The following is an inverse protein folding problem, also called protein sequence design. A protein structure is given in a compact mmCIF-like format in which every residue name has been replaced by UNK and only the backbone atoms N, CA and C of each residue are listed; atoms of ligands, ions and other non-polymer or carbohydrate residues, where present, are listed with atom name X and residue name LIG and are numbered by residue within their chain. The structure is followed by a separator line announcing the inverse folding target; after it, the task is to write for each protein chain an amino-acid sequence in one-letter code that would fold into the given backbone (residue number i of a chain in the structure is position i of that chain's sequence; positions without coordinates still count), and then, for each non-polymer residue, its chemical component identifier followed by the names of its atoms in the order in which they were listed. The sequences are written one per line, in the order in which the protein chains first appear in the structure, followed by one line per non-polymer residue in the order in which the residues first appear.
data_IF_847344275479
#
_entry.id   IF_847344275479
#
_cell.length_a   1.000
_cell.length_b   1.000
_cell.length_c   1.000
_cell.angle_alpha   90.00
_cell.angle_beta   90.00
_cell.angle_gamma   90.00
#
_symmetry.space_group_name_H-M   'P 1'
#
loop_
_entity.id
_entity.type
_entity.pdbx_description
1 polymer ?
#
# COMPACT_ATOMS: atom_id res chain seq x y z
N UNK A 1 -2.88 -21.60 7.00
CA UNK A 1 -3.08 -20.62 5.94
C UNK A 1 -3.23 -19.21 6.47
N UNK A 2 -2.38 -18.20 6.43
CA UNK A 2 -2.27 -17.54 7.44
C UNK A 2 -0.72 -16.30 6.70
N UNK A 3 -1.33 -15.69 5.47
CA UNK A 3 -0.80 -15.15 4.29
C UNK A 3 -0.65 -13.99 5.32
N UNK A 4 -0.59 -13.40 5.86
CA UNK A 4 -0.36 -11.88 6.62
C UNK A 4 0.35 -10.99 5.63
N UNK A 5 -0.58 -10.90 4.53
CA UNK A 5 0.75 -10.40 3.22
C UNK A 5 -0.57 -8.92 3.41
N UNK A 6 0.69 -7.86 3.46
CA UNK A 6 -0.15 -6.99 3.99
C UNK A 6 -1.14 -6.37 2.67
N UNK A 7 -0.78 -7.07 1.80
CA UNK A 7 -1.31 -6.67 0.36
C UNK A 7 -2.79 -7.19 0.13
N UNK A 8 -3.40 -8.40 1.37
CA UNK A 8 -4.36 -8.88 1.47
C UNK A 8 -5.14 -8.35 2.59
N UNK A 9 -4.43 -7.62 3.62
CA UNK A 9 -5.38 -6.77 4.37
C UNK A 9 -5.74 -5.85 3.86
N UNK A 10 -4.89 -4.86 2.78
CA UNK A 10 -5.57 -3.73 2.43
C UNK A 10 -6.30 -3.84 1.45
N UNK A 11 -6.67 -4.91 0.11
CA UNK A 11 -7.68 -5.49 -0.70
C UNK A 11 -8.92 -5.53 0.60
N UNK A 12 -9.18 -5.84 1.24
CA UNK A 12 -10.20 -6.19 2.73
C UNK A 12 -10.16 -5.43 2.87
N UNK A 13 -9.42 -4.22 3.40
CA UNK A 13 -10.32 -2.81 3.76
C UNK A 13 -11.03 -1.94 2.49
N UNK A 14 -10.61 -2.19 1.45
CA UNK A 14 -11.26 -1.17 0.60
C UNK A 14 -12.70 -2.17 0.18
N UNK A 15 -12.33 -3.48 0.12
CA UNK A 15 -13.82 -3.97 -0.52
C UNK A 15 -14.74 -3.71 1.03
N UNK A 16 -14.58 -3.78 2.85
CA UNK A 16 -15.35 -3.30 3.29
C UNK A 16 -15.62 -1.85 3.13
N UNK A 17 -14.94 -0.98 2.78
CA UNK A 17 -14.96 0.29 2.77
C UNK A 17 -15.87 0.90 1.59
N UNK A 18 -15.40 0.65 0.09
CA UNK A 18 -15.94 0.81 -0.90
C UNK A 18 -16.81 -0.30 -1.75
N UNK A 19 -16.83 -1.43 -1.41
CA UNK A 19 -17.59 -2.72 -1.86
C UNK A 19 -16.90 -3.00 -2.63
N UNK A 20 -15.40 -2.78 -2.92
CA UNK A 20 -14.75 -3.39 -4.51
C UNK A 20 -13.12 -3.05 -3.88
N UNK A 21 -12.25 -4.03 -4.47
CA UNK A 21 -10.76 -3.99 -4.27
C UNK A 21 -10.17 -2.59 -5.44
N UNK A 22 -10.78 -2.86 -6.35
CA UNK A 22 -10.87 -2.25 -7.84
C UNK A 22 -10.08 -0.93 -7.46
N UNK A 23 -10.84 -0.08 -6.48
CA UNK A 23 -10.19 1.36 -6.26
C UNK A 23 -8.56 1.64 -5.57
N UNK A 24 -8.13 0.36 -5.29
CA UNK A 24 -6.61 0.21 -5.34
C UNK A 24 -5.56 -0.13 -6.24
N UNK A 25 -5.53 1.07 -6.66
CA UNK A 25 -4.22 1.12 -7.59
C UNK A 25 -2.66 1.29 -7.07
N UNK A 26 -1.79 0.78 -7.70
CA UNK A 26 -0.16 0.13 -6.97
C UNK A 26 0.37 1.02 -7.88
N UNK A 27 1.33 2.52 -8.20
CA UNK A 27 2.29 2.48 -9.02
C UNK A 27 3.76 2.23 -8.28
N UNK A 28 4.73 1.73 -9.21
CA UNK A 28 5.78 2.10 -8.93
C UNK A 28 6.66 3.06 -9.53
N UNK A 29 6.79 3.97 -8.84
CA UNK A 29 7.95 4.91 -9.21
C UNK A 29 9.38 4.86 -8.98
N UNK A 30 10.37 5.12 -9.68
CA UNK A 30 11.17 4.78 -10.29
C UNK A 30 12.66 3.77 -8.96
N UNK A 31 13.46 3.31 -9.58
CA UNK A 31 14.50 3.17 -8.80
C UNK A 31 15.24 3.88 -8.63
N UNK A 32 15.46 5.05 -7.13
CA UNK A 32 15.83 5.75 -7.09
C UNK A 32 17.77 5.28 -6.54
N UNK A 33 18.95 5.42 -6.88
CA UNK A 33 19.95 4.96 -7.04
C UNK A 33 21.04 4.27 -7.71
N UNK A 34 22.26 4.75 -7.44
CA UNK A 34 23.16 3.31 -8.12
C UNK A 34 22.76 1.63 -7.89
N UNK A 35 23.15 1.60 -9.10
CA UNK A 35 22.61 -0.09 -9.69
C UNK A 35 23.05 -0.60 -7.79
N UNK A 36 23.66 -0.61 -7.29
CA UNK A 36 24.01 -1.20 -6.32
C UNK A 36 23.26 -0.85 -4.60
N UNK A 37 22.94 0.22 -4.71
CA UNK A 37 21.97 0.79 -3.95
C UNK A 37 20.89 1.33 -4.24
N UNK A 38 19.95 0.56 -5.37
CA UNK A 38 19.02 1.03 -5.80
C UNK A 38 17.98 0.75 -4.99
N UNK A 39 17.02 1.94 -4.62
CA UNK A 39 15.87 2.47 -3.50
C UNK A 39 14.68 2.15 -4.65
N UNK A 40 13.91 1.26 -4.48
CA UNK A 40 12.68 1.15 -5.06
C UNK A 40 11.54 2.05 -4.40
N UNK A 41 10.67 2.91 -4.59
CA UNK A 41 9.48 3.33 -4.48
C UNK A 41 8.53 2.91 -4.82
N UNK A 42 7.19 2.65 -4.00
CA UNK A 42 5.90 2.44 -3.92
C UNK A 42 4.83 2.89 -3.83
N UNK A 43 4.17 3.18 -4.68
CA UNK A 43 2.71 4.21 -4.28
C UNK A 43 1.40 3.76 -4.24
N UNK A 44 0.48 3.59 -3.34
CA UNK A 44 -1.04 2.92 -3.34
C UNK A 44 -2.10 4.77 -3.52
N UNK A 45 -2.61 4.11 -4.26
CA UNK A 45 -3.47 5.08 -4.98
C UNK A 45 -4.80 4.60 -4.36
N UNK A 46 -5.95 5.10 -3.72
CA UNK A 46 -7.24 4.49 -3.37
C UNK A 46 -8.15 5.43 -4.12
N UNK A 47 -8.85 5.07 -5.25
CA UNK A 47 -9.85 6.03 -5.74
C UNK A 47 -9.11 7.48 -6.46
N UNK A 48 -7.75 6.78 -7.05
CA UNK A 48 -7.19 7.72 -7.68
C UNK A 48 -6.35 8.65 -6.86
N UNK A 49 -6.36 8.60 -5.33
CA UNK A 49 -5.56 9.38 -4.15
C UNK A 49 -4.76 8.50 -4.05
N UNK A 50 -3.52 9.46 -3.49
CA UNK A 50 -2.44 9.13 -2.75
C UNK A 50 -2.76 8.49 -1.31
N UNK A 51 -2.99 7.36 -0.62
CA UNK A 51 -3.17 6.97 0.22
C UNK A 51 -1.54 6.36 1.12
N UNK A 52 -0.52 6.11 0.36
CA UNK A 52 0.32 5.38 1.18
C UNK A 52 1.61 5.36 0.22
N UNK A 53 2.75 5.90 0.85
CA UNK A 53 4.07 5.62 0.02
C UNK A 53 5.08 4.61 0.68
N UNK A 54 5.76 3.74 0.49
CA UNK A 54 6.84 3.19 0.80
C UNK A 54 8.14 2.91 -0.12
N UNK A 55 9.12 3.21 0.80
CA UNK A 55 10.68 2.98 0.27
C UNK A 55 10.89 1.63 0.20
N UNK A 56 12.52 1.12 -0.07
CA UNK A 56 12.78 -0.07 0.31
C UNK A 56 14.15 -0.36 -0.71
N UNK A 57 15.21 -0.84 0.09
CA UNK A 57 15.69 -1.68 -1.30
C UNK A 57 15.45 -2.80 -2.08
N UNK A 58 14.47 -3.53 -1.71
CA UNK A 58 14.27 -4.35 -2.69
C UNK A 58 12.82 -3.87 -2.97
N UNK A 59 12.06 -4.16 -4.27
CA UNK A 59 10.05 -4.20 -4.61
C UNK A 59 9.21 -4.56 -3.41
N UNK A 60 9.48 -5.77 -2.66
CA UNK A 60 8.82 -6.66 -1.53
C UNK A 60 8.92 -5.66 -0.52
N UNK A 61 9.94 -5.01 0.05
CA UNK A 61 10.26 -3.97 1.43
C UNK A 61 9.07 -2.60 0.93
N UNK A 62 9.67 -1.85 -0.31
CA UNK A 62 8.72 -0.93 -0.64
C UNK A 62 7.51 -1.03 -0.26
N UNK A 63 6.97 -2.33 -1.03
CA UNK A 63 5.20 -2.40 -1.66
C UNK A 63 4.81 -2.27 -0.20
N UNK A 64 5.57 -3.32 0.93
CA UNK A 64 4.86 -3.60 2.04
C UNK A 64 4.80 -2.00 2.50
N UNK A 65 5.72 -1.44 2.88
CA UNK A 65 5.58 -0.10 3.72
C UNK A 65 4.09 0.73 2.85
N UNK A 66 4.36 0.79 1.33
CA UNK A 66 3.83 1.73 0.88
C UNK A 66 1.98 1.07 1.45
N UNK A 67 1.86 -0.25 1.79
CA UNK A 67 0.64 -0.73 1.89
C UNK A 67 0.14 -0.44 3.53
N UNK A 68 1.26 -0.61 4.67
CA UNK A 68 0.95 -0.34 5.52
C UNK A 68 0.82 1.49 5.97
N UNK A 69 1.30 1.97 5.18
CA UNK A 69 1.44 3.29 5.38
C UNK A 69 -0.65 3.48 4.90
N UNK A 70 -0.84 3.30 3.65
CA UNK A 70 -2.43 3.15 3.29
C UNK A 70 -3.13 2.83 4.14
N UNK A 71 -2.75 2.11 5.16
CA UNK A 71 -3.85 0.82 5.50
C UNK A 71 -3.86 2.22 6.96
N UNK A 72 -2.62 2.51 7.32
CA UNK A 72 -2.59 3.91 8.73
C UNK A 72 -3.63 4.48 8.33
N UNK A 73 -3.32 5.67 7.18
CA UNK A 73 -4.23 6.51 6.71
C UNK A 73 -5.61 5.71 6.79
N UNK A 74 -5.89 5.47 6.08
CA UNK A 74 -7.29 4.45 6.14
C UNK A 74 -8.08 4.33 7.24
N UNK A 75 -7.06 3.69 8.45
CA UNK A 75 -7.88 3.58 9.94
C UNK A 75 -7.89 5.12 10.24
N UNK A 76 -7.38 5.85 9.98
CA UNK A 76 -7.72 7.36 10.53
C UNK A 76 -8.61 8.40 9.91
N UNK A 77 -8.61 8.27 8.75
CA UNK A 77 -9.57 8.71 8.12
C UNK A 77 -11.23 8.33 8.14
N UNK A 78 -11.28 7.19 8.77
CA UNK A 78 -12.14 5.61 8.66
C UNK A 78 -12.46 5.14 10.20
N UNK A 79 -11.97 5.84 11.59
CA UNK A 79 -12.43 5.83 12.99
C UNK A 79 -13.41 5.08 13.05
N UNK A 80 -14.56 5.03 12.36
CA UNK A 80 -15.96 3.91 12.38
C UNK A 80 -15.61 2.86 11.88
N UNK A 81 -14.67 2.26 11.07
CA UNK A 81 -14.08 0.81 10.81
C UNK A 81 -13.54 0.07 11.48
N UNK A 82 -13.80 -0.65 11.95
CA UNK A 82 -13.24 -2.01 13.12
C UNK A 82 -12.96 -3.27 11.96
N UNK A 83 -11.87 -2.95 11.81
CA UNK A 83 -11.24 -4.14 10.57
C UNK A 83 -10.03 -5.11 11.64
#
# INVERSE_FOLDING_TARGET
MSDSHPRNTLARACDILYGTTAVVTWEEEQVIGPEHAAIFEWVVKINNTEYGRGLGSTIKKARNEAARVALAKLREEHPDLKF
#
